data_IF_510855161091
#
_entry.id   IF_510855161091
#
_cell.length_a   1.000
_cell.length_b   1.000
_cell.length_c   1.000
_cell.angle_alpha   90.00
_cell.angle_beta   90.00
_cell.angle_gamma   90.00
#
_symmetry.space_group_name_H-M   'P 1'
#
loop_
_entity.id
_entity.type
_entity.pdbx_description
1 polymer ?
#
# COMPACT_ATOMS: atom_id res chain seq x y z
N UNK A 1 -19.58 -3.76 -19.37
CA UNK A 1 -18.30 -4.71 -19.71
C UNK A 1 -18.28 -5.45 -18.52
N UNK A 2 -18.25 -6.58 -18.14
CA UNK A 2 -18.40 -7.56 -16.76
C UNK A 2 -17.55 -7.04 -15.85
N UNK A 3 -17.51 -6.52 -14.70
CA UNK A 3 -16.55 -6.73 -13.60
C UNK A 3 -16.26 -7.43 -12.71
N UNK A 4 -15.29 -7.75 -12.10
CA UNK A 4 -14.82 -8.61 -11.51
C UNK A 4 -14.01 -7.26 -10.52
N UNK A 5 -14.43 -7.36 -8.85
CA UNK A 5 -13.80 -6.76 -7.87
C UNK A 5 -12.35 -7.48 -7.62
N UNK A 6 -11.14 -6.61 -7.13
CA UNK A 6 -9.96 -7.34 -6.80
C UNK A 6 -10.20 -6.79 -5.00
N UNK A 7 -9.69 -7.63 -4.57
CA UNK A 7 -9.45 -7.13 -2.87
C UNK A 7 -8.17 -7.21 -2.73
N UNK A 8 -6.97 -7.92 -3.05
CA UNK A 8 -5.97 -8.09 -2.72
C UNK A 8 -5.41 -7.43 -3.29
N UNK A 9 -5.89 -5.98 -4.54
CA UNK A 9 -4.93 -4.86 -5.44
C UNK A 9 -4.78 -5.29 -6.24
N UNK A 10 -4.64 -6.43 -6.58
CA UNK A 10 -3.44 -7.59 -7.41
C UNK A 10 -3.95 -7.41 -9.08
N UNK A 11 -3.59 -6.51 -10.13
CA UNK A 11 -4.06 -6.35 -11.16
C UNK A 11 -2.57 -6.91 -12.12
N UNK A 12 -2.84 -7.66 -13.05
CA UNK A 12 -2.12 -7.83 -14.29
C UNK A 12 -1.24 -6.32 -15.27
N UNK A 13 -0.34 -6.67 -15.64
CA UNK A 13 0.20 -5.00 -16.42
C UNK A 13 -0.49 -4.96 -17.40
N UNK A 14 -1.25 -3.79 -17.83
CA UNK A 14 -2.00 -3.42 -18.96
C UNK A 14 -2.10 -4.12 -20.25
N UNK A 15 -0.32 -3.84 -20.82
CA UNK A 15 0.00 -4.49 -22.29
C UNK A 15 0.45 -5.54 -22.41
N UNK A 16 -0.01 -6.60 -21.62
CA UNK A 16 0.30 -7.77 -22.38
C UNK A 16 0.19 -8.84 -20.80
N UNK A 17 0.70 -8.65 -19.77
CA UNK A 17 1.20 -9.17 -18.44
C UNK A 17 0.23 -10.29 -18.45
N UNK A 18 0.12 -11.47 -17.81
CA UNK A 18 -0.45 -12.69 -17.59
C UNK A 18 -0.33 -13.02 -16.01
N UNK A 19 -1.37 -12.98 -15.36
CA UNK A 19 -1.36 -13.59 -13.59
C UNK A 19 -2.17 -14.84 -14.04
N UNK A 20 -1.98 -15.30 -12.58
CA UNK A 20 -2.59 -16.75 -12.16
C UNK A 20 -3.63 -16.18 -10.77
N UNK A 21 -4.82 -16.42 -11.01
CA UNK A 21 -5.69 -15.79 -9.94
C UNK A 21 -6.42 -17.21 -9.44
N UNK A 22 -6.96 -17.26 -7.93
CA UNK A 22 -7.88 -18.13 -7.45
C UNK A 22 -9.04 -17.02 -6.82
N UNK A 23 -10.06 -17.45 -7.85
CA UNK A 23 -11.56 -16.83 -7.57
C UNK A 23 -11.90 -17.64 -6.92
N UNK A 24 -12.54 -17.55 -5.50
CA UNK A 24 -12.97 -17.91 -4.68
C UNK A 24 -14.08 -17.26 -4.67
N UNK A 25 -15.05 -16.04 -5.17
CA UNK A 25 -16.48 -15.18 -4.61
C UNK A 25 -16.98 -16.39 -6.17
N UNK A 26 -18.27 -16.84 -5.74
CA UNK A 26 -18.88 -17.42 -6.80
C UNK A 26 -19.24 -16.71 -7.87
N UNK A 27 -19.76 -15.42 -7.55
CA UNK A 27 -20.11 -14.33 -8.69
C UNK A 27 -18.44 -14.39 -9.51
N UNK A 28 -17.79 -13.98 -9.18
CA UNK A 28 -16.43 -13.84 -10.38
C UNK A 28 -16.05 -15.44 -10.48
N UNK A 29 -16.29 -15.95 -10.37
CA UNK A 29 -16.52 -17.51 -10.99
C UNK A 29 -17.12 -17.76 -12.11
N UNK A 30 -18.50 -17.28 -12.19
CA UNK A 30 -19.66 -17.57 -13.29
C UNK A 30 -19.13 -16.16 -14.45
N UNK A 31 -18.64 -15.21 -13.83
CA UNK A 31 -18.36 -14.14 -14.71
C UNK A 31 -17.65 -14.50 -15.83
N UNK A 32 -15.99 -15.21 -14.96
CA UNK A 32 -15.11 -15.75 -16.02
C UNK A 32 -15.73 -16.69 -16.95
N UNK A 33 -16.55 -17.92 -16.61
CA UNK A 33 -17.43 -19.01 -16.67
C UNK A 33 -17.93 -18.23 -18.22
N UNK A 34 -18.74 -17.04 -18.09
CA UNK A 34 -19.65 -16.82 -19.12
C UNK A 34 -19.23 -16.00 -19.90
N UNK A 35 -18.01 -15.40 -19.62
CA UNK A 35 -17.15 -14.41 -20.70
C UNK A 35 -16.80 -14.99 -22.10
N UNK A 36 -16.34 -16.35 -21.31
CA UNK A 36 -15.55 -17.30 -22.72
C UNK A 36 -13.99 -16.65 -22.93
N UNK A 37 -13.34 -17.37 -23.70
CA UNK A 37 -11.91 -16.85 -24.10
C UNK A 37 -11.78 -15.09 -24.73
N UNK A 38 -13.04 -14.82 -25.79
CA UNK A 38 -12.66 -13.85 -26.40
C UNK A 38 -13.07 -12.91 -26.02
N UNK A 39 -14.03 -12.59 -24.72
CA UNK A 39 -15.08 -11.16 -24.34
C UNK A 39 -13.73 -10.63 -23.27
N UNK A 40 -13.77 -9.14 -23.06
CA UNK A 40 -12.80 -8.32 -22.05
C UNK A 40 -13.83 -8.73 -20.54
N UNK A 41 -13.21 -8.96 -19.45
CA UNK A 41 -13.38 -8.48 -18.22
C UNK A 41 -13.11 -7.53 -17.68
N UNK A 42 -13.39 -6.83 -16.80
CA UNK A 42 -12.81 -5.23 -16.29
C UNK A 42 -12.65 -6.09 -14.81
N UNK A 43 -11.09 -6.21 -14.23
CA UNK A 43 -10.64 -5.96 -13.13
C UNK A 43 -10.77 -4.43 -12.08
N UNK A 44 -11.39 -4.59 -11.11
CA UNK A 44 -11.38 -3.38 -10.19
C UNK A 44 -11.05 -3.86 -9.39
N UNK A 45 -9.92 -2.65 -8.70
CA UNK A 45 -9.66 -2.89 -7.03
C UNK A 45 -10.72 -2.17 -5.96
N UNK A 46 -10.98 -3.39 -5.23
CA UNK A 46 -12.06 -3.07 -3.94
C UNK A 46 -11.59 -2.33 -2.68
N UNK A 47 -12.15 -1.11 -2.87
CA UNK A 47 -11.27 -0.55 -1.33
C UNK A 47 -12.32 -0.40 -0.58
N UNK A 48 -11.65 -1.95 0.43
CA UNK A 48 -12.47 -2.33 2.12
C UNK A 48 -12.64 -0.92 2.91
N UNK A 49 -11.93 -0.25 2.85
CA UNK A 49 -11.97 1.00 3.69
C UNK A 49 -13.55 1.68 3.27
N UNK A 50 -13.70 1.69 2.09
CA UNK A 50 -15.18 2.77 2.21
C UNK A 50 -15.84 1.82 0.85
N UNK A 51 -15.43 0.62 1.55
CA UNK A 51 -16.66 0.03 0.82
C UNK A 51 -17.11 -0.07 -0.73
N UNK A 52 -16.54 0.27 -1.80
CA UNK A 52 -16.34 0.80 -2.69
C UNK A 52 -15.32 0.53 -3.74
N UNK A 53 -15.92 0.04 -5.19
CA UNK A 53 -14.28 -0.28 -6.47
C UNK A 53 -13.96 1.60 -6.58
N UNK A 54 -12.88 1.22 -6.79
CA UNK A 54 -12.08 1.90 -7.47
C UNK A 54 -12.20 2.08 -8.77
N UNK A 55 -12.77 3.36 -9.60
CA UNK A 55 -13.04 3.35 -10.68
C UNK A 55 -12.37 3.13 -11.99
N UNK A 56 -11.32 2.93 -11.91
CA UNK A 56 -10.11 2.87 -12.77
C UNK A 56 -9.03 1.20 -12.29
N UNK A 57 -9.20 0.45 -13.69
CA UNK A 57 -8.22 -0.85 -14.02
C UNK A 57 -8.36 -1.47 -14.44
N UNK A 58 -7.86 -2.89 -14.80
CA UNK A 58 -7.52 -3.34 -16.22
C UNK A 58 -8.54 -4.56 -16.59
N UNK A 59 -8.61 -3.39 -17.92
CA UNK A 59 -9.83 -5.02 -18.55
C UNK A 59 -8.75 -6.18 -19.34
N UNK A 60 -9.18 -7.43 -18.90
CA UNK A 60 -8.37 -8.69 -19.22
C UNK A 60 -9.10 -9.31 -20.00
N UNK A 61 -8.22 -10.38 -20.87
CA UNK A 61 -9.15 -11.79 -21.23
C UNK A 61 -8.73 -13.06 -20.47
N UNK A 62 -9.78 -13.75 -20.44
CA UNK A 62 -9.41 -14.90 -19.73
C UNK A 62 -8.76 -16.25 -20.37
N UNK A 63 -7.53 -16.42 -19.86
CA UNK A 63 -6.88 -17.85 -20.80
C UNK A 63 -7.32 -19.19 -20.48
N UNK A 64 -6.26 -19.68 -19.69
CA UNK A 64 -6.66 -21.42 -18.96
C UNK A 64 -7.56 -21.10 -18.04
N UNK A 65 -8.55 -21.95 -17.88
CA UNK A 65 -9.30 -21.88 -16.34
C UNK A 65 -9.59 -23.06 -16.04
N UNK A 66 -9.08 -23.59 -14.88
CA UNK A 66 -9.33 -25.12 -14.49
C UNK A 66 -9.98 -24.82 -12.78
N UNK A 67 -10.60 -25.84 -12.13
CA UNK A 67 -10.82 -25.97 -11.07
C UNK A 67 -9.99 -26.88 -9.93
N UNK A 68 -9.82 -26.53 -8.77
CA UNK A 68 -8.83 -27.40 -8.19
C UNK A 68 -9.49 -27.35 -6.56
N UNK A 69 -9.90 -28.07 -5.88
CA UNK A 69 -9.65 -28.36 -4.54
C UNK A 69 -8.86 -27.28 -3.68
N UNK A 70 -9.42 -26.66 -2.73
CA UNK A 70 -8.54 -25.81 -1.49
C UNK A 70 -9.26 -25.94 -0.57
N UNK A 71 -8.04 -26.03 0.55
CA UNK A 71 -8.60 -25.79 1.82
C UNK A 71 -8.83 -24.23 2.54
N UNK A 72 -10.08 -23.86 3.16
CA UNK A 72 -9.85 -22.92 3.48
C UNK A 72 -9.54 -22.83 5.05
N UNK A 73 -9.34 -22.24 5.54
CA UNK A 73 -8.67 -22.50 7.44
C UNK A 73 -9.76 -22.36 8.61
N UNK A 74 -10.96 -20.82 8.16
CA UNK A 74 -11.90 -20.83 8.85
C UNK A 74 -13.34 -20.40 8.13
N UNK A 75 -13.91 -21.14 8.30
CA UNK A 75 -13.58 -22.46 9.00
C UNK A 75 -13.45 -23.45 8.28
N UNK A 76 -12.70 -24.76 8.35
CA UNK A 76 -11.86 -25.44 7.81
C UNK A 76 -12.88 -26.13 6.75
N UNK A 77 -12.53 -26.17 5.67
CA UNK A 77 -13.59 -26.95 4.34
C UNK A 77 -12.87 -26.88 3.15
N UNK A 78 -13.26 -27.87 2.52
CA UNK A 78 -13.00 -28.07 1.35
C UNK A 78 -13.60 -27.16 0.28
N UNK A 79 -12.64 -26.64 -0.83
CA UNK A 79 -13.71 -25.98 -1.68
C UNK A 79 -13.56 -26.01 -2.97
N UNK A 80 -14.31 -26.18 -3.92
CA UNK A 80 -13.80 -26.27 -5.06
C UNK A 80 -13.58 -24.78 -5.73
N UNK A 81 -12.34 -24.67 -6.07
CA UNK A 81 -11.74 -22.87 -6.77
C UNK A 81 -11.92 -23.19 -7.91
N UNK A 82 -12.19 -21.92 -8.45
CA UNK A 82 -11.70 -21.90 -9.93
C UNK A 82 -10.51 -20.83 -10.03
N UNK A 83 -9.31 -21.10 -10.65
CA UNK A 83 -8.29 -20.54 -11.24
C UNK A 83 -8.45 -20.07 -12.43
N UNK A 84 -7.97 -18.74 -12.16
CA UNK A 84 -8.07 -18.82 -14.07
C UNK A 84 -6.39 -17.65 -14.47
N UNK A 85 -5.85 -18.32 -15.53
CA UNK A 85 -4.86 -17.24 -15.81
C UNK A 85 -5.80 -15.89 -16.80
N UNK A 86 -5.34 -14.74 -16.33
CA UNK A 86 -5.89 -13.62 -17.09
C UNK A 86 -4.76 -12.64 -17.46
N UNK A 87 -5.18 -12.02 -18.75
CA UNK A 87 -3.85 -11.54 -19.26
C UNK A 87 -4.62 -9.99 -19.32
N UNK A 88 -3.73 -8.94 -19.23
CA UNK A 88 -3.70 -7.27 -19.33
C UNK A 88 -4.11 -7.27 -20.61
N UNK A 89 -5.05 -5.91 -20.93
CA UNK A 89 -5.60 -5.50 -22.84
C UNK A 89 -5.55 -4.06 -22.68
N UNK A 90 -5.49 -3.01 -21.71
CA UNK A 90 -4.76 -2.04 -21.44
C UNK A 90 -6.22 -1.32 -20.23
N UNK A 91 -5.56 -0.58 -19.54
CA UNK A 91 -6.40 0.41 -18.85
C UNK A 91 -7.67 0.73 -19.20
N UNK A 92 -8.63 0.89 -17.99
CA UNK A 92 -10.35 1.37 -18.45
C UNK A 92 -10.67 1.52 -17.29
N UNK A 93 -11.62 3.10 -17.61
CA UNK A 93 -12.66 3.21 -16.04
C UNK A 93 -13.57 3.21 -16.22
N UNK A 94 -14.57 3.38 -15.40
CA UNK A 94 -15.77 3.41 -15.64
C UNK A 94 -16.75 4.25 -14.65
N UNK A 95 -17.31 4.91 -14.42
CA UNK A 95 -17.97 5.62 -13.31
C UNK A 95 -19.45 5.33 -12.74
N UNK A 96 -20.20 4.22 -13.61
CA UNK A 96 -21.43 3.68 -13.81
C UNK A 96 -21.39 2.35 -13.93
N UNK A 97 -21.86 1.51 -12.55
CA UNK A 97 -22.22 0.14 -12.75
C UNK A 97 -23.78 -0.27 -12.01
N UNK A 98 -23.95 -1.69 -12.49
CA UNK A 98 -25.22 -2.29 -12.66
C UNK A 98 -24.71 -3.50 -12.06
N UNK A 99 -25.96 -3.98 -11.55
CA UNK A 99 -26.01 -5.50 -11.32
C UNK A 99 -26.89 -5.88 -12.39
N UNK A 100 -26.51 -6.70 -13.54
CA UNK A 100 -27.56 -7.60 -14.61
C UNK A 100 -27.46 -9.53 -14.02
N UNK A 101 -28.72 -10.06 -13.84
CA UNK A 101 -28.32 -11.16 -13.94
C UNK A 101 -26.91 -12.02 -12.97
N UNK A 102 -27.19 -11.07 -12.09
CA UNK A 102 -26.17 -11.69 -10.96
C UNK A 102 -24.82 -11.47 -11.56
N UNK A 103 -24.52 -10.40 -12.45
CA UNK A 103 -23.08 -9.88 -12.87
C UNK A 103 -22.86 -8.27 -12.83
N UNK A 104 -22.03 -8.51 -11.87
CA UNK A 104 -21.21 -6.15 -12.18
C UNK A 104 -21.15 -6.20 -13.11
N UNK A 105 -22.01 -5.03 -14.10
CA UNK A 105 -21.39 -4.61 -15.22
C UNK A 105 -21.00 -3.39 -14.91
N UNK A 106 -19.96 -2.80 -15.61
CA UNK A 106 -19.54 -1.09 -16.16
C UNK A 106 -20.33 -0.65 -17.54
N UNK A 107 -21.08 0.26 -17.44
CA UNK A 107 -22.05 0.16 -18.55
C UNK A 107 -21.26 1.76 -19.35
N UNK A 108 -20.40 2.37 -18.43
CA UNK A 108 -19.33 3.23 -19.14
C UNK A 108 -17.95 2.63 -19.42
N UNK A 109 -17.48 2.07 -19.69
CA UNK A 109 -16.33 1.70 -19.41
C UNK A 109 -15.82 2.20 -20.64
N UNK A 110 -14.47 2.71 -20.68
CA UNK A 110 -13.34 3.88 -21.55
C UNK A 110 -12.03 3.46 -21.22
N UNK A 111 -11.29 3.09 -22.04
CA UNK A 111 -9.64 3.47 -22.24
C UNK A 111 -9.31 4.44 -21.99
N UNK A 112 -8.15 4.01 -20.67
CA UNK A 112 -7.63 5.25 -20.29
C UNK A 112 -6.33 5.12 -21.16
N UNK A 113 -5.94 6.07 -21.07
CA UNK A 113 -4.15 6.70 -21.89
C UNK A 113 -3.82 7.06 -20.79
N UNK A 114 -2.39 6.54 -20.10
CA UNK A 114 -1.69 6.85 -19.00
C UNK A 114 -0.71 8.34 -19.66
N UNK A 115 -0.05 7.70 -20.62
CA UNK A 115 0.79 8.73 -21.36
C UNK A 115 0.09 9.83 -22.43
N UNK A 116 -1.04 9.55 -22.29
CA UNK A 116 -1.78 11.30 -22.60
C UNK A 116 -2.63 11.94 -21.70
N UNK A 117 -2.46 10.83 -20.84
CA UNK A 117 -3.13 12.14 -19.23
C UNK A 117 -1.77 12.70 -18.61
N UNK A 118 -0.67 12.39 -18.74
CA UNK A 118 0.49 12.54 -18.12
C UNK A 118 1.12 13.87 -19.29
N UNK A 119 0.79 13.86 -20.62
CA UNK A 119 0.98 14.68 -21.31
C UNK A 119 -0.03 15.78 -20.99
N UNK A 120 -1.29 15.85 -20.66
CA UNK A 120 -2.07 16.64 -20.19
C UNK A 120 -2.54 17.54 -18.70
N UNK A 121 -1.21 16.82 -18.38
CA UNK A 121 -0.49 17.49 -16.93
C UNK A 121 -1.50 16.59 -15.75
N UNK A 122 -2.29 15.43 -15.88
CA UNK A 122 -2.29 14.34 -14.96
C UNK A 122 -1.39 12.99 -14.62
N UNK A 123 -0.34 13.57 -14.43
CA UNK A 123 0.52 12.87 -13.77
C UNK A 123 -0.12 11.50 -13.03
N UNK A 124 0.70 9.89 -13.46
CA UNK A 124 -0.26 9.42 -12.91
C UNK A 124 0.97 7.66 -12.69
N UNK A 125 1.01 6.99 -11.61
CA UNK A 125 2.08 5.33 -11.52
C UNK A 125 1.07 4.62 -11.61
N UNK A 126 1.63 4.05 -12.81
CA UNK A 126 0.99 2.41 -13.33
C UNK A 126 1.26 1.45 -11.64
N UNK A 127 0.48 0.25 -11.45
CA UNK A 127 0.39 -0.72 -10.82
C UNK A 127 0.20 -1.99 -10.99
N UNK A 128 -0.34 -1.72 -11.84
CA UNK A 128 -0.88 -3.61 -12.52
C UNK A 128 0.53 -4.28 -13.08
N UNK A 129 0.68 -5.10 -12.75
CA UNK A 129 2.17 -6.40 -13.34
C UNK A 129 2.99 -6.29 -11.91
N UNK A 130 3.12 -5.75 -11.31
CA UNK A 130 3.84 -5.42 -10.17
C UNK A 130 3.62 -5.40 -8.58
N UNK A 131 4.45 -5.77 -7.43
CA UNK A 131 4.02 -5.61 -6.23
C UNK A 131 5.06 -4.42 -5.63
N UNK A 132 4.62 -3.02 -5.45
CA UNK A 132 5.28 -2.45 -4.43
C UNK A 132 5.68 -2.75 -2.81
N UNK A 133 6.84 -2.80 -2.49
CA UNK A 133 7.03 -3.30 -1.46
C UNK A 133 8.00 -2.92 -0.01
N UNK A 134 8.26 -1.90 -0.72
CA UNK A 134 9.63 -1.38 0.42
C UNK A 134 9.84 -0.22 -0.46
N UNK A 135 10.53 0.70 0.12
CA UNK A 135 10.92 2.41 0.10
C UNK A 135 12.10 2.77 0.68
N UNK A 136 13.04 4.08 0.10
CA UNK A 136 13.90 4.61 0.55
C UNK A 136 13.68 6.09 -0.02
N UNK A 137 14.10 6.86 1.46
CA UNK A 137 13.95 8.11 1.19
C UNK A 137 15.28 8.77 1.85
N UNK A 138 16.02 8.97 0.92
CA UNK A 138 17.95 9.55 1.14
C UNK A 138 17.72 10.83 1.33
N UNK A 139 18.27 11.18 2.43
CA UNK A 139 18.81 12.67 2.90
C UNK A 139 19.93 13.24 2.49
N UNK A 140 20.16 13.51 1.09
CA UNK A 140 21.56 13.98 0.87
C UNK A 140 21.90 15.81 0.92
N UNK A 141 20.85 16.33 0.58
CA UNK A 141 20.72 17.57 0.80
C UNK A 141 19.19 18.62 0.58
N UNK A 142 19.03 19.86 0.81
CA UNK A 142 17.55 20.71 0.24
C UNK A 142 16.86 20.38 -1.40
N UNK A 143 17.99 19.91 -2.37
CA UNK A 143 17.89 19.60 -3.79
C UNK A 143 18.47 18.50 -3.77
N UNK A 144 18.51 17.42 -3.22
CA UNK A 144 18.70 15.90 -3.66
C UNK A 144 18.50 15.42 -2.26
N UNK A 145 16.91 14.74 -2.67
CA UNK A 145 15.94 13.66 -1.92
C UNK A 145 15.27 12.62 -2.65
N UNK A 146 16.93 12.00 -3.21
CA UNK A 146 16.39 10.62 -4.19
C UNK A 146 15.38 9.86 -3.03
N UNK A 147 14.31 8.88 -3.61
CA UNK A 147 12.94 8.25 -3.21
C UNK A 147 13.00 7.51 -3.89
N UNK A 148 12.94 6.18 -3.52
CA UNK A 148 13.14 4.77 -4.40
C UNK A 148 12.26 4.40 -3.41
N UNK A 149 11.38 3.22 -4.88
CA UNK A 149 10.22 2.29 -4.46
C UNK A 149 10.61 1.32 -4.96
N UNK A 150 10.79 -0.10 -4.39
CA UNK A 150 11.11 -1.59 -4.58
C UNK A 150 9.96 -2.30 -4.77
N UNK A 151 10.48 -3.28 -5.41
CA UNK A 151 9.05 -4.29 -5.76
C UNK A 151 9.71 -5.28 -6.50
N UNK A 152 8.19 -6.11 -6.73
CA UNK A 152 8.57 -7.40 -7.77
C UNK A 152 7.84 -7.56 -8.82
N UNK A 153 8.05 -7.92 -10.23
CA UNK A 153 7.18 -8.49 -10.95
C UNK A 153 6.28 -9.56 -10.34
N UNK A 154 4.90 -9.46 -10.83
CA UNK A 154 4.08 -10.61 -10.56
C UNK A 154 4.10 -11.71 -11.11
N UNK A 155 4.28 -11.12 -12.33
CA UNK A 155 4.88 -12.80 -13.25
C UNK A 155 5.65 -13.60 -13.35
N UNK A 156 7.03 -13.06 -13.08
CA UNK A 156 8.48 -13.99 -12.80
C UNK A 156 9.26 -13.70 -11.24
N UNK A 157 8.64 -12.95 -10.58
CA UNK A 157 9.27 -12.30 -9.11
C UNK A 157 10.99 -11.41 -9.75
N UNK A 158 10.74 -11.02 -10.85
CA UNK A 158 11.87 -10.17 -10.85
C UNK A 158 11.79 -8.92 -10.29
N UNK A 159 13.38 -8.25 -9.69
CA UNK A 159 12.83 -7.08 -8.90
C UNK A 159 12.83 -5.93 -9.70
N UNK A 160 11.82 -5.21 -9.48
CA UNK A 160 11.64 -3.72 -10.07
C UNK A 160 11.73 -2.64 -8.97
N UNK A 161 12.00 -1.04 -9.86
CA UNK A 161 11.96 0.13 -9.04
C UNK A 161 11.89 0.84 -9.54
N UNK A 162 11.31 1.76 -9.03
CA UNK A 162 10.80 3.18 -9.38
C UNK A 162 11.90 4.60 -8.52
N UNK A 163 12.71 5.34 -9.22
CA UNK A 163 13.31 6.25 -8.47
C UNK A 163 13.21 7.49 -8.75
N UNK A 164 12.89 8.64 -8.23
CA UNK A 164 12.63 10.16 -8.35
C UNK A 164 13.75 10.52 -7.31
N UNK A 165 14.12 12.26 -7.79
CA UNK A 165 14.49 12.85 -7.04
C UNK A 165 13.58 14.20 -6.75
N UNK A 166 13.04 14.36 -5.01
CA UNK A 166 12.31 15.43 -5.05
C UNK A 166 12.67 16.38 -3.87
N UNK A 167 14.07 16.85 -4.15
CA UNK A 167 14.80 17.62 -4.03
C UNK A 167 13.78 19.13 -4.12
N UNK A 168 14.15 20.26 -3.68
CA UNK A 168 13.63 21.20 -3.84
C UNK A 168 11.85 21.15 -4.08
N UNK A 169 11.44 20.09 -3.69
CA UNK A 169 9.38 19.92 -3.63
C UNK A 169 9.36 20.01 -2.32
N UNK A 170 9.87 19.21 -1.70
CA UNK A 170 9.39 18.48 -0.58
C UNK A 170 10.73 18.35 0.35
N UNK A 171 9.93 18.73 2.05
CA UNK A 171 10.94 18.59 3.15
C UNK A 171 11.19 16.80 3.04
N UNK A 172 12.25 16.43 3.52
CA UNK A 172 12.55 15.06 3.41
C UNK A 172 11.20 14.17 4.33
N UNK A 173 10.31 14.81 5.81
CA UNK A 173 9.33 14.23 6.43
C UNK A 173 8.12 14.03 4.90
N UNK A 174 8.40 14.63 4.25
CA UNK A 174 7.00 14.68 3.24
C UNK A 174 7.14 13.93 2.28
N UNK A 175 8.65 13.47 1.78
CA UNK A 175 8.85 12.76 0.71
C UNK A 175 9.03 11.74 1.67
N UNK A 176 9.28 10.97 2.39
CA UNK A 176 9.17 10.00 2.82
C UNK A 176 7.47 9.47 3.06
N UNK A 177 6.78 10.43 4.17
CA UNK A 177 4.81 9.89 3.78
C UNK A 177 4.74 9.98 2.25
N UNK A 178 5.12 10.23 1.28
CA UNK A 178 5.06 10.70 -0.38
C UNK A 178 5.83 9.04 -0.71
N UNK A 179 6.61 8.24 -0.67
CA UNK A 179 7.55 7.01 -0.66
C UNK A 179 5.94 6.25 -0.13
N UNK A 180 5.88 5.89 1.00
CA UNK A 180 4.81 4.99 1.52
C UNK A 180 3.06 5.17 0.94
N UNK A 181 3.16 6.71 0.82
CA UNK A 181 1.52 6.67 0.29
C UNK A 181 1.85 6.53 -1.37
N UNK A 182 2.45 6.68 -2.61
CA UNK A 182 2.83 5.95 -3.59
C UNK A 182 2.76 4.00 -3.40
N UNK A 183 3.62 3.53 -2.46
CA UNK A 183 3.48 2.00 -2.09
C UNK A 183 2.05 1.85 -1.82
N UNK A 184 1.55 1.95 -0.84
CA UNK A 184 -0.46 2.22 -0.65
C UNK A 184 -0.83 2.68 -1.75
N UNK A 185 -0.74 4.02 -2.76
CA UNK A 185 -1.91 3.73 -3.56
C UNK A 185 -1.56 2.25 -4.77
N UNK A 186 -0.55 1.83 -5.42
CA UNK A 186 -0.32 0.97 -5.99
C UNK A 186 -0.64 -0.12 -5.63
N UNK A 187 -0.55 -0.59 -3.77
CA UNK A 187 -1.05 -1.83 -3.84
C UNK A 187 -2.81 -2.00 -3.61
N UNK A 188 -3.12 -0.74 -3.76
CA UNK A 188 -4.65 -0.58 -3.06
C UNK A 188 -5.75 -0.05 -4.27
N UNK A 189 -5.10 0.69 -5.06
CA UNK A 189 -5.57 1.08 -6.35
C UNK A 189 -5.25 1.03 -7.92
N UNK A 190 -3.68 -0.14 -7.48
CA UNK A 190 -3.04 -0.29 -8.91
C UNK A 190 -2.57 0.77 -9.55
N UNK A 191 -3.29 2.09 -9.45
CA UNK A 191 -2.87 3.52 -10.06
C UNK A 191 -2.44 4.63 -8.80
N UNK A 192 -1.58 5.13 -9.19
CA UNK A 192 -1.24 6.40 -8.41
C UNK A 192 -1.50 7.66 -8.80
N UNK A 193 -2.27 8.22 -8.72
CA UNK A 193 -2.95 9.54 -9.07
C UNK A 193 -2.97 10.90 -7.85
N UNK A 194 -2.87 12.37 -8.59
CA UNK A 194 -2.69 13.13 -7.17
C UNK A 194 -3.79 13.00 -6.32
N UNK A 195 -5.23 12.79 -6.39
CA UNK A 195 -6.11 12.44 -5.39
C UNK A 195 -6.01 11.42 -4.95
N UNK A 196 -5.32 10.04 -5.28
CA UNK A 196 -5.13 8.73 -4.57
C UNK A 196 -4.17 8.84 -3.35
N UNK A 197 -3.11 9.58 -4.02
CA UNK A 197 -1.87 10.15 -3.08
C UNK A 197 -2.21 11.01 -2.14
N UNK A 198 -3.06 11.62 -1.92
CA UNK A 198 -3.07 12.55 -0.81
C UNK A 198 -4.04 11.94 -0.24
N UNK A 199 -5.35 10.83 -0.65
CA UNK A 199 -5.98 9.80 0.48
C UNK A 199 -5.49 9.03 0.91
N UNK A 200 -4.13 8.52 0.50
CA UNK A 200 -3.18 7.83 0.85
C UNK A 200 -2.22 8.02 2.14
N UNK A 201 -1.25 9.25 1.49
CA UNK A 201 -0.84 10.09 2.87
C UNK A 201 -2.09 10.22 3.58
N UNK A 202 -3.02 10.82 3.95
CA UNK A 202 -3.62 10.86 4.68
C UNK A 202 -3.99 9.58 5.61
N UNK A 203 -4.20 8.86 5.15
CA UNK A 203 -4.51 7.13 5.97
C UNK A 203 -3.27 7.21 6.82
N UNK A 204 -1.83 6.95 5.77
CA UNK A 204 -0.77 6.82 6.22
C UNK A 204 -0.38 6.91 8.02
N UNK A 205 -0.50 9.10 7.44
CA UNK A 205 -0.50 9.62 8.80
C UNK A 205 -1.28 9.35 9.78
N UNK A 206 -2.71 9.09 9.38
CA UNK A 206 -3.56 8.82 10.63
C UNK A 206 -3.73 6.88 11.30
N UNK A 207 -3.13 5.99 10.90
CA UNK A 207 -2.30 5.01 11.24
C UNK A 207 -1.59 5.15 11.95
N UNK A 208 -0.03 6.26 11.34
CA UNK A 208 1.03 6.17 12.11
C UNK A 208 0.70 6.94 13.71
N UNK A 209 0.08 7.93 13.49
CA UNK A 209 -0.61 8.71 14.79
C UNK A 209 -1.04 7.93 15.95
N UNK A 210 -2.10 7.05 15.04
CA UNK A 210 -3.03 5.62 16.18
C UNK A 210 -1.56 5.11 16.48
N UNK A 211 -0.95 4.62 15.85
CA UNK A 211 0.41 3.85 15.81
C UNK A 211 0.98 4.09 17.65
N UNK A 212 1.81 5.55 17.10
CA UNK A 212 2.01 5.98 18.49
C UNK A 212 1.09 5.81 19.38
N UNK A 213 0.06 6.89 19.63
CA UNK A 213 -1.15 6.74 20.30
C UNK A 213 -1.51 5.97 21.16
N UNK A 214 -2.09 4.53 21.22
CA UNK A 214 -1.36 3.14 21.29
C UNK A 214 -0.49 2.74 21.99
N UNK A 215 0.97 2.75 21.42
CA UNK A 215 2.10 2.68 21.90
C UNK A 215 2.35 3.15 22.73
N UNK A 216 1.94 4.41 23.16
CA UNK A 216 2.30 5.07 24.13
C UNK A 216 1.55 5.01 25.50
N UNK A 217 -0.10 4.88 25.38
CA UNK A 217 -0.98 4.44 25.74
C UNK A 217 -1.30 3.50 26.48
N UNK A 218 -0.88 2.40 26.07
CA UNK A 218 -0.77 0.67 26.19
C UNK A 218 0.73 0.37 26.64
N UNK A 219 1.23 1.19 26.69
CA UNK A 219 3.09 1.16 26.94
C UNK A 219 3.53 -0.45 25.75
N UNK A 220 3.31 -0.16 24.87
CA UNK A 220 3.70 -0.72 23.96
C UNK A 220 4.79 -0.46 22.65
N UNK A 221 5.73 0.16 23.11
CA UNK A 221 6.73 0.34 22.31
C UNK A 221 6.97 -0.28 20.88
N UNK A 222 6.45 -1.99 20.67
CA UNK A 222 7.11 -2.50 19.82
C UNK A 222 5.56 -2.42 18.48
N UNK A 223 4.98 -1.67 18.70
CA UNK A 223 3.76 -1.61 18.09
C UNK A 223 3.86 -0.08 17.24
N UNK A 224 5.19 0.79 17.27
CA UNK A 224 5.56 1.53 16.91
C UNK A 224 5.47 1.38 15.44
N UNK A 225 5.13 2.67 14.60
CA UNK A 225 5.50 1.83 13.19
C UNK A 225 4.62 1.52 12.28
N UNK A 226 3.88 0.58 12.98
CA UNK A 226 2.49 -0.63 12.41
C UNK A 226 1.56 0.07 11.97
N UNK A 227 1.20 -0.27 9.97
CA UNK A 227 0.02 0.49 9.74
C UNK A 227 -0.65 -0.65 8.86
N UNK A 228 -1.44 -0.36 8.35
CA UNK A 228 -2.75 -1.61 7.50
C UNK A 228 -1.43 -2.10 6.65
N UNK A 229 -0.58 -1.38 5.83
CA UNK A 229 0.14 -1.75 4.66
C UNK A 229 1.68 -2.46 5.02
N UNK A 230 2.04 -2.65 6.56
CA UNK A 230 3.08 -3.17 7.06
C UNK A 230 3.85 -2.13 8.19
N UNK A 231 5.20 -2.24 8.54
CA UNK A 231 5.63 -1.97 9.38
C UNK A 231 7.05 -0.82 8.84
N UNK A 232 6.87 0.51 9.62
CA UNK A 232 7.73 0.99 8.50
C UNK A 232 9.03 1.09 9.79
N UNK A 233 9.97 1.20 8.87
CA UNK A 233 11.60 1.21 9.45
C UNK A 233 12.41 2.68 9.71
N UNK A 234 11.40 2.97 10.22
CA UNK A 234 11.48 4.51 10.95
C UNK A 234 12.37 4.57 12.10
N UNK A 235 13.10 5.94 12.77
CA UNK A 235 13.95 6.44 13.94
C UNK A 235 13.10 5.71 14.98
N UNK A 236 12.25 5.79 14.97
CA UNK A 236 11.17 5.61 16.49
C UNK A 236 11.19 3.78 16.62
N UNK A 237 10.59 3.23 15.82
CA UNK A 237 10.37 1.31 15.22
C UNK A 237 11.89 1.17 16.08
N UNK A 238 12.79 1.38 15.09
CA UNK A 238 14.45 1.03 15.47
C UNK A 238 14.79 1.47 16.91
N UNK A 239 14.62 2.17 17.54
CA UNK A 239 14.92 2.89 18.65
C UNK A 239 13.75 1.73 19.82
N UNK A 240 12.53 1.76 19.51
CA UNK A 240 11.67 1.07 19.89
C UNK A 240 12.06 -0.26 20.12
N UNK A 241 12.06 -0.80 19.08
CA UNK A 241 13.43 -2.54 18.92
C UNK A 241 14.48 -2.45 19.83
N UNK A 242 15.20 -1.63 19.66
CA UNK A 242 16.64 -1.89 20.53
C UNK A 242 16.65 -1.58 21.92
N UNK A 243 15.76 -0.57 22.22
CA UNK A 243 15.57 -0.46 23.76
C UNK A 243 14.77 -0.93 24.33
N UNK A 244 13.26 -1.85 23.82
CA UNK A 244 13.39 -3.42 24.23
C UNK A 244 13.67 -4.46 24.18
N UNK A 245 14.49 -4.74 23.49
CA UNK A 245 15.47 -6.10 23.57
C UNK A 245 16.57 -5.66 24.39
N UNK A 246 17.36 -4.53 24.89
CA UNK A 246 18.25 -4.63 25.74
C UNK A 246 17.24 -4.50 27.34
N UNK A 247 16.51 -3.80 27.53
CA UNK A 247 15.41 -4.07 28.44
C UNK A 247 14.80 -5.07 29.16
N UNK A 248 14.54 -5.96 28.34
CA UNK A 248 14.28 -7.59 28.57
C UNK A 248 15.86 -8.09 28.88
N UNK A 249 16.73 -8.27 27.87
CA UNK A 249 17.36 -8.87 28.19
C UNK A 249 18.22 -8.45 29.52
N UNK A 250 18.55 -7.25 30.34
CA UNK A 250 19.03 -7.48 31.44
C UNK A 250 17.66 -7.73 32.36
N UNK A 251 16.70 -7.05 32.24
CA UNK A 251 15.74 -8.14 33.03
C UNK A 251 15.78 -9.83 33.09
N UNK A 252 16.08 -10.65 32.58
CA UNK A 252 16.05 -11.77 32.53
C UNK A 252 17.23 -12.18 33.04
N UNK A 253 19.01 -11.53 32.69
CA UNK A 253 20.02 -11.45 33.23
C UNK A 253 19.81 -11.17 34.59
N UNK A 254 19.33 -10.07 35.14
CA UNK A 254 18.85 -9.58 36.82
C UNK A 254 18.09 -11.04 37.20
N UNK A 255 17.62 -12.05 37.08
CA UNK A 255 17.20 -13.08 37.63
C UNK A 255 15.57 -12.85 37.36
N UNK A 256 14.72 -11.80 37.08
CA UNK A 256 13.74 -11.89 36.71
C UNK A 256 12.88 -12.28 35.86
N UNK A 257 11.24 -12.55 35.95
CA UNK A 257 10.75 -13.22 34.98
C UNK A 257 10.28 -13.10 33.79
N UNK A 258 10.38 -13.40 32.64
CA UNK A 258 9.96 -13.14 31.15
C UNK A 258 8.92 -12.13 31.61
N UNK A 259 7.93 -12.09 31.97
CA UNK A 259 6.58 -11.30 31.93
C UNK A 259 7.36 -10.17 32.75
N UNK A 260 8.13 -10.07 34.24
CA UNK A 260 8.72 -8.94 34.41
C UNK A 260 9.36 -7.93 33.67
N UNK A 261 10.55 -9.27 32.86
CA UNK A 261 11.39 -8.59 32.03
C UNK A 261 10.50 -7.71 30.67
N UNK A 262 9.69 -8.39 30.25
CA UNK A 262 8.68 -7.66 29.61
C UNK A 262 7.90 -6.24 29.66
N UNK A 263 7.35 -6.09 31.10
CA UNK A 263 6.80 -5.09 31.17
C UNK A 263 7.41 -3.96 32.04
N UNK A 264 8.50 -4.38 32.77
CA UNK A 264 9.15 -2.83 32.89
C UNK A 264 10.42 -2.84 32.10
N UNK A 265 10.77 -3.86 30.62
CA UNK A 265 11.21 -3.42 29.57
C UNK A 265 10.63 -2.30 28.77
N UNK A 266 9.18 -2.55 28.66
CA UNK A 266 8.18 -1.86 28.13
C UNK A 266 8.42 -0.46 28.43
N UNK A 267 8.57 -0.47 29.83
CA UNK A 267 8.46 1.69 30.38
C UNK A 267 9.56 1.83 30.23
N UNK A 268 10.60 0.98 30.92
CA UNK A 268 12.06 1.91 30.41
C UNK A 268 12.70 2.32 29.14
N UNK A 269 12.18 1.66 28.19
CA UNK A 269 12.28 1.45 26.73
C UNK A 269 11.59 2.53 26.01
N UNK A 270 10.31 3.17 26.72
CA UNK A 270 9.22 4.66 26.61
C UNK A 270 10.40 5.47 27.21
N UNK A 271 10.69 5.27 28.30
CA UNK A 271 11.37 6.70 28.99
C UNK A 271 12.79 7.08 28.03
N UNK A 272 13.27 5.68 27.92
CA UNK A 272 14.41 6.41 27.02
C UNK A 272 14.60 6.80 25.06
N UNK A 273 13.29 6.12 24.25
CA UNK A 273 12.63 7.07 23.58
C UNK A 273 12.48 7.94 24.13
N UNK A 274 11.67 8.53 24.91
CA UNK A 274 11.52 10.17 25.22
C UNK A 274 12.92 10.84 25.40
N UNK A 275 13.59 10.34 26.04
CA UNK A 275 15.07 11.17 25.89
C UNK A 275 15.85 11.41 24.72
N UNK A 276 16.06 10.25 24.34
CA UNK A 276 16.43 10.38 22.84
C UNK A 276 16.10 10.95 21.70
N UNK A 277 14.64 10.82 21.90
CA UNK A 277 14.04 12.34 20.77
C UNK A 277 13.51 13.33 21.37
N UNK A 278 13.58 13.70 22.32
CA UNK A 278 13.58 14.61 23.12
C UNK A 278 12.18 14.68 22.90
N UNK A 279 11.02 14.44 23.00
CA UNK A 279 9.57 14.33 23.64
C UNK A 279 9.41 14.84 24.16
N UNK A 280 7.80 15.36 24.30
CA UNK A 280 7.18 16.01 25.75
C UNK A 280 6.62 15.51 26.42
N UNK A 281 6.62 15.72 27.74
CA UNK A 281 5.44 14.84 28.90
C UNK A 281 4.13 14.65 28.23
N UNK A 282 3.46 16.09 27.33
CA UNK A 282 2.29 16.08 27.29
C UNK A 282 1.59 14.96 26.03
N UNK A 283 0.44 14.41 26.17
CA UNK A 283 0.27 13.40 25.60
C UNK A 283 0.04 13.74 24.01
N UNK A 284 -1.23 15.01 24.36
CA UNK A 284 -1.43 15.27 22.21
C UNK A 284 -0.02 15.71 21.65
N UNK A 285 0.67 16.46 22.59
CA UNK A 285 2.08 16.95 21.63
C UNK A 285 3.15 15.79 21.41
N UNK A 286 2.70 14.94 22.77
CA UNK A 286 3.72 13.64 22.28
C UNK A 286 3.60 12.94 21.07
N UNK A 287 2.43 12.12 20.86
CA UNK A 287 2.29 11.50 19.39
C UNK A 287 2.80 12.83 18.12
N UNK A 288 2.46 13.67 18.02
CA UNK A 288 2.83 14.97 16.73
C UNK A 288 4.49 14.89 16.68
N UNK A 289 5.06 14.84 17.74
CA UNK A 289 6.37 14.88 18.07
C UNK A 289 7.27 13.56 17.80
N UNK A 290 5.97 12.48 18.20
CA UNK A 290 6.52 10.90 17.59
C UNK A 290 6.24 10.92 16.17
N UNK A 291 5.46 11.38 15.56
CA UNK A 291 5.02 11.30 14.10
C UNK A 291 6.63 12.12 13.27
N UNK A 292 6.23 12.90 13.99
CA UNK A 292 7.52 13.98 13.21
C UNK A 292 8.81 13.63 13.41
N UNK A 293 9.37 13.76 14.68
CA UNK A 293 10.61 13.44 15.17
C UNK A 293 11.19 12.23 15.17
N UNK A 294 10.55 11.21 15.34
CA UNK A 294 10.65 9.64 15.58
C UNK A 294 10.42 9.14 14.37
N UNK A 295 9.04 9.40 13.75
CA UNK A 295 8.74 8.41 12.66
C UNK A 295 9.11 9.25 11.39
N UNK A 296 9.54 10.86 11.48
CA UNK A 296 9.71 11.07 9.84
C UNK A 296 8.74 10.91 9.01
N UNK A 297 7.91 11.66 9.32
CA UNK A 297 6.18 11.70 8.74
C UNK A 297 5.55 13.28 9.02
N UNK A 298 5.42 13.96 7.81
CA UNK A 298 4.52 15.15 8.06
C UNK A 298 3.24 14.65 7.55
N UNK A 299 2.34 15.07 8.78
CA UNK A 299 0.59 15.08 8.31
C UNK A 299 0.42 16.32 7.66
N UNK A 300 0.61 16.93 7.56
CA UNK A 300 0.34 18.46 7.04
C UNK A 300 -0.13 17.92 5.25
N UNK A 301 -1.30 18.53 4.99
CA UNK A 301 -1.85 18.57 3.70
C UNK A 301 -1.32 18.90 2.55
N UNK A 302 -0.36 18.59 1.79
CA UNK A 302 0.27 18.59 0.26
C UNK A 302 -1.38 19.28 -0.57
N UNK A 303 -0.80 20.16 -1.53
CA UNK A 303 -1.73 20.99 -2.53
C UNK A 303 -1.42 20.02 -3.67
N UNK A 304 -2.44 19.85 -4.30
CA UNK A 304 -2.66 19.19 -5.52
C UNK A 304 -1.53 19.60 -6.35
N UNK A 305 -1.27 21.07 -7.14
CA UNK A 305 0.12 21.32 -7.89
C UNK A 305 1.20 20.42 -7.38
N UNK A 306 1.43 20.51 -5.83
CA UNK A 306 2.40 19.62 -5.55
C UNK A 306 2.69 18.52 -5.43
N UNK A 307 1.24 17.74 -5.43
CA UNK A 307 1.37 16.46 -5.90
C UNK A 307 1.62 15.71 -7.17
N UNK A 308 1.07 16.76 -8.18
CA UNK A 308 1.18 16.79 -9.50
C UNK A 308 3.06 16.69 -9.76
N UNK A 309 3.46 18.33 -9.20
CA UNK A 309 4.95 17.86 -10.01
C UNK A 309 5.70 17.00 -8.97
N UNK A 310 5.33 16.47 -7.86
CA UNK A 310 5.43 15.48 -7.39
C UNK A 310 6.01 14.10 -7.93
N UNK A 311 4.25 13.56 -8.74
CA UNK A 311 3.95 12.33 -9.86
C UNK A 311 4.74 12.22 -10.78
N UNK A 312 4.91 13.80 -11.29
CA UNK A 312 5.96 13.92 -12.70
C UNK A 312 7.81 13.72 -12.41
N UNK A 313 8.17 13.79 -11.09
CA UNK A 313 9.19 13.10 -10.97
C UNK A 313 9.44 11.79 -11.21
N UNK A 314 8.60 10.82 -10.96
CA UNK A 314 8.45 9.58 -11.01
C UNK A 314 8.44 9.16 -12.75
N UNK A 315 9.08 8.10 -12.85
CA UNK A 315 8.28 7.39 -14.27
C UNK A 315 7.26 6.91 -14.39
N UNK A 316 6.39 7.00 -14.92
CA UNK A 316 5.12 6.22 -15.08
C UNK A 316 4.96 5.35 -14.78
N UNK A 317 6.08 4.14 -14.76
CA UNK A 317 5.85 2.58 -14.98
C UNK A 317 7.30 2.43 -14.27
N UNK A 318 7.28 0.86 -13.47
CA UNK A 318 9.31 0.61 -13.38
C UNK A 318 9.68 -0.18 -14.44
N UNK A 319 8.89 -0.44 -15.68
CA UNK A 319 9.26 -0.72 -16.56
C UNK A 319 10.15 -0.09 -17.88
N UNK A 320 9.96 1.71 -17.48
CA UNK A 320 10.51 2.54 -18.38
C UNK A 320 11.71 2.95 -18.04
#
# INVERSE_FOLDING_TARGET
MPVIPVVNGVLPRPDGGSLKGIFLDPSAARTLQRLGGENLCLLLPYIHGRERLYPAGVAVKAGKMWTQDVYLLEPQRKVSALFAEVQGMGRYRSSSFRLEKDLLVAEDAESLDLGKLRGEGYPCIEGGGWQALEGQTLRKGYDDLPVSIHGVDYEDGSPLELEANLGGILSPEHAHTVEHGIIRCLNQYGLCTSRTLAAAMAAEASELRHSVDVGYRLRAPEIFGVTSTGSCGNPLAHLAQFHLAREILKGVESGQSLLESVETGRKRALSRIAEDLELTASAGLRVMQGLKKGMWHDDSRLDSPTLVRVLQRFPPSPWQ
#
